data_IF_339635274852
#
_entry.id   IF_339635274852
#
_cell.length_a   1.000
_cell.length_b   1.000
_cell.length_c   1.000
_cell.angle_alpha   90.00
_cell.angle_beta   90.00
_cell.angle_gamma   90.00
#
_symmetry.space_group_name_H-M   'P 1'
#
loop_
_entity.id
_entity.type
_entity.pdbx_description
1 polymer ?
#
# COMPACT_ATOMS: atom_id res chain seq x y z
N UNK A 1 0.36 -20.35 -14.25
CA UNK A 1 -0.58 -19.20 -13.23
C UNK A 1 -2.08 -19.16 -14.03
N UNK A 2 -3.18 -18.94 -13.01
CA UNK A 2 -4.36 -18.83 -14.26
C UNK A 2 -4.74 -17.93 -15.30
N UNK A 3 -5.66 -17.69 -16.05
CA UNK A 3 -6.22 -16.74 -16.58
C UNK A 3 -5.98 -15.28 -16.40
N UNK A 4 -7.12 -15.41 -15.35
CA UNK A 4 -7.32 -14.26 -14.82
C UNK A 4 -6.00 -13.51 -13.85
N UNK A 5 -4.97 -14.29 -13.61
CA UNK A 5 -3.72 -13.74 -12.59
C UNK A 5 -2.78 -13.29 -13.52
N UNK A 6 -2.96 -13.79 -14.92
CA UNK A 6 -1.68 -13.24 -15.93
C UNK A 6 -2.91 -11.58 -16.71
N UNK A 7 -4.16 -11.98 -16.88
CA UNK A 7 -4.73 -10.55 -16.93
C UNK A 7 -4.29 -9.62 -15.91
N UNK A 8 -4.65 -10.05 -14.16
CA UNK A 8 -4.32 -9.05 -13.08
C UNK A 8 -2.67 -8.99 -13.16
N UNK A 9 -1.98 -9.62 -13.96
CA UNK A 9 -0.49 -8.99 -13.93
C UNK A 9 -0.08 -7.70 -14.71
N UNK A 10 -0.86 -8.16 -15.81
CA UNK A 10 -0.82 -6.96 -17.45
C UNK A 10 -1.38 -5.61 -16.75
N UNK A 11 -2.64 -5.82 -15.81
CA UNK A 11 -3.64 -4.49 -15.26
C UNK A 11 -2.26 -4.12 -14.72
N UNK A 12 -2.49 -4.95 -13.56
CA UNK A 12 -1.12 -4.37 -12.91
C UNK A 12 0.43 -3.46 -13.59
N UNK A 13 1.00 -4.24 -14.33
CA UNK A 13 2.13 -3.62 -15.17
C UNK A 13 1.92 -2.34 -15.67
N UNK A 14 0.67 -2.27 -16.52
CA UNK A 14 0.09 -0.89 -17.18
C UNK A 14 0.20 0.30 -15.88
N UNK A 15 -0.40 -0.17 -14.53
CA UNK A 15 -0.54 0.90 -13.69
C UNK A 15 0.82 1.08 -13.09
N UNK A 16 1.47 0.22 -12.84
CA UNK A 16 3.21 0.70 -12.77
C UNK A 16 3.72 1.45 -13.90
N UNK A 17 3.54 1.56 -14.91
CA UNK A 17 4.22 1.90 -16.23
C UNK A 17 3.73 3.07 -15.90
N UNK A 18 2.70 3.79 -15.56
CA UNK A 18 2.10 4.96 -15.54
C UNK A 18 2.64 5.88 -13.97
N UNK A 19 2.72 5.33 -12.85
CA UNK A 19 2.95 5.68 -12.07
C UNK A 19 4.32 5.77 -11.89
N UNK A 20 5.52 4.90 -12.37
CA UNK A 20 6.66 5.44 -12.96
C UNK A 20 6.85 6.76 -14.02
N UNK A 21 6.14 6.88 -15.18
CA UNK A 21 5.98 7.77 -15.73
C UNK A 21 5.66 9.02 -14.98
N UNK A 22 4.62 9.43 -14.35
CA UNK A 22 4.55 10.38 -13.22
C UNK A 22 5.37 11.01 -12.21
N UNK A 23 6.35 9.46 -11.62
CA UNK A 23 7.54 9.96 -11.21
C UNK A 23 8.75 10.37 -11.70
N UNK A 24 8.51 10.36 -12.99
CA UNK A 24 10.06 10.72 -13.66
C UNK A 24 9.65 11.92 -14.39
N UNK A 25 9.01 12.12 -15.01
CA UNK A 25 8.63 12.81 -16.01
C UNK A 25 7.35 14.30 -15.24
N UNK A 26 6.44 13.34 -14.68
CA UNK A 26 5.27 14.59 -14.15
C UNK A 26 5.06 14.81 -12.71
N UNK A 27 6.08 14.63 -11.97
CA UNK A 27 6.22 14.74 -9.90
C UNK A 27 5.93 16.29 -9.50
N UNK A 28 5.67 17.40 -10.24
CA UNK A 28 5.25 18.37 -9.75
C UNK A 28 3.75 17.83 -9.69
N UNK A 29 2.63 17.10 -10.75
CA UNK A 29 1.52 16.87 -9.82
C UNK A 29 1.23 15.86 -8.11
N UNK A 30 2.31 15.96 -8.35
CA UNK A 30 2.39 14.79 -6.72
C UNK A 30 2.75 15.80 -5.99
N UNK A 31 2.74 17.18 -5.61
CA UNK A 31 3.38 17.91 -4.34
C UNK A 31 2.33 18.02 -3.18
N UNK A 32 1.04 17.51 -2.97
CA UNK A 32 0.37 17.14 -1.54
C UNK A 32 0.32 15.44 -1.39
N UNK A 33 -0.06 15.56 -0.30
CA UNK A 33 -0.19 14.01 0.02
C UNK A 33 -1.51 13.46 -0.59
N UNK A 34 -2.77 14.36 -0.46
CA UNK A 34 -3.78 14.43 -0.94
C UNK A 34 -3.46 13.98 -2.64
N UNK A 35 -2.80 14.55 -3.65
CA UNK A 35 -2.42 14.34 -4.94
C UNK A 35 -1.73 13.13 -5.16
N UNK A 36 -1.01 12.64 -3.83
CA UNK A 36 -0.16 10.87 -3.72
C UNK A 36 -1.60 10.03 -3.70
N UNK A 37 -2.35 10.40 -2.70
CA UNK A 37 -3.41 9.70 -2.62
C UNK A 37 -4.36 9.51 -3.68
N UNK A 38 -4.43 10.39 -4.71
CA UNK A 38 -5.73 10.38 -6.02
C UNK A 38 -4.78 10.10 -6.81
N UNK A 39 -3.35 10.37 -7.68
CA UNK A 39 -2.63 9.91 -8.70
C UNK A 39 -1.98 9.15 -8.64
N UNK A 40 -2.10 8.22 -7.76
CA UNK A 40 -1.08 7.22 -7.31
C UNK A 40 -1.73 5.83 -6.99
N UNK A 41 -2.54 6.17 -5.52
CA UNK A 41 -2.77 5.15 -4.49
C UNK A 41 -4.09 4.40 -4.96
N UNK A 42 -4.70 5.48 -5.21
CA UNK A 42 -6.46 4.63 -5.26
C UNK A 42 -6.44 4.43 -6.78
N UNK A 43 -5.31 4.90 -7.61
CA UNK A 43 -5.20 4.06 -9.31
C UNK A 43 -4.64 2.74 -8.73
N UNK A 44 -3.62 2.50 -7.87
CA UNK A 44 -3.61 1.07 -7.58
C UNK A 44 -4.22 0.16 -6.86
N UNK A 45 -5.28 1.14 -5.74
CA UNK A 45 -6.17 -0.20 -5.45
C UNK A 45 -7.03 -0.09 -6.03
N UNK A 46 -7.44 0.23 -7.01
CA UNK A 46 -8.60 0.22 -8.50
C UNK A 46 -7.85 -0.95 -9.29
N UNK A 47 -6.84 -1.08 -9.61
CA UNK A 47 -6.37 -2.42 -10.47
C UNK A 47 -6.21 -3.52 -9.37
N UNK A 48 -6.04 -3.43 -7.92
CA UNK A 48 -5.88 -4.50 -7.10
C UNK A 48 -7.19 -4.95 -7.38
N UNK A 49 -8.39 -3.99 -7.45
CA UNK A 49 -10.03 -4.55 -7.81
C UNK A 49 -10.45 -4.87 -6.46
N UNK A 50 -9.71 -3.74 -5.57
CA UNK A 50 -10.50 -3.29 -4.03
C UNK A 50 -11.46 -2.25 -4.08
N UNK A 51 -12.45 -2.31 -3.42
CA UNK A 51 -13.38 -1.42 -3.64
C UNK A 51 -13.80 -0.22 -2.84
N UNK A 52 -13.35 0.81 -3.28
CA UNK A 52 -13.09 2.23 -2.80
C UNK A 52 -14.25 2.50 -1.87
N UNK A 53 -15.29 2.01 -2.58
CA UNK A 53 -16.73 2.26 -2.12
C UNK A 53 -16.44 1.97 -0.25
N UNK A 54 -16.04 0.78 -0.40
CA UNK A 54 -15.74 0.16 1.20
C UNK A 54 -14.41 0.52 2.00
N UNK A 55 -13.66 1.26 1.38
CA UNK A 55 -12.02 2.02 2.47
C UNK A 55 -13.31 3.10 2.70
N UNK A 56 -12.55 2.97 4.34
CA UNK A 56 -12.39 4.57 5.06
C UNK A 56 -11.14 5.68 4.46
N UNK A 57 -11.61 6.67 4.17
CA UNK A 57 -10.56 7.80 4.30
C UNK A 57 -10.46 8.94 5.40
N UNK A 58 -9.41 9.22 5.66
CA UNK A 58 -8.85 10.71 6.87
C UNK A 58 -10.12 9.94 8.00
N UNK A 59 -10.33 8.66 8.38
CA UNK A 59 -11.07 8.73 9.07
C UNK A 59 -10.02 8.77 10.94
N UNK A 60 -10.75 8.99 12.11
CA UNK A 60 -10.34 8.99 13.31
C UNK A 60 -10.32 7.42 13.94
N UNK A 61 -9.01 7.48 14.49
CA UNK A 61 -9.00 6.34 15.09
C UNK A 61 -10.38 5.91 16.79
N UNK A 62 -10.16 5.43 17.54
CA UNK A 62 -10.43 4.72 18.60
C UNK A 62 -9.93 6.28 20.12
N UNK A 63 -8.36 6.62 19.07
CA UNK A 63 -7.55 7.13 20.43
C UNK A 63 -7.60 8.47 19.34
N UNK A 64 -8.42 9.07 18.81
CA UNK A 64 -9.17 10.67 18.10
C UNK A 64 -7.18 10.60 17.11
N UNK A 65 -6.81 9.88 16.53
CA UNK A 65 -6.13 10.29 15.37
C UNK A 65 -6.47 9.95 14.11
N UNK A 66 -6.21 10.74 13.16
CA UNK A 66 -6.77 10.59 11.90
C UNK A 66 -5.72 10.04 11.30
N UNK A 67 -5.89 8.55 10.61
CA UNK A 67 -5.49 7.40 9.54
C UNK A 67 -6.03 7.96 7.87
N UNK A 68 -5.07 8.22 7.29
CA UNK A 68 -5.24 8.22 5.83
C UNK A 68 -6.16 7.33 5.14
N UNK A 69 -6.07 6.05 4.82
CA UNK A 69 -6.52 5.11 4.18
C UNK A 69 -7.22 3.41 5.23
N UNK A 70 -7.87 3.19 5.13
CA UNK A 70 -8.71 1.95 5.55
C UNK A 70 -8.74 1.12 4.23
N UNK A 71 -8.72 -0.16 3.99
CA UNK A 71 -8.95 -1.01 2.94
C UNK A 71 -9.40 -2.33 3.84
N UNK A 72 -10.38 -2.51 4.01
CA UNK A 72 -11.28 -3.83 4.51
C UNK A 72 -10.89 -5.17 3.48
N UNK A 73 -10.66 -6.05 3.94
CA UNK A 73 -10.51 -7.54 3.60
C UNK A 73 -11.25 -8.64 4.24
N UNK A 74 -12.34 -9.00 4.18
CA UNK A 74 -12.72 -10.06 5.11
C UNK A 74 -12.76 -9.44 6.60
N UNK A 75 -12.61 -10.21 7.45
CA UNK A 75 -12.49 -9.71 8.68
C UNK A 75 -11.19 -8.94 9.37
N UNK A 76 -10.49 -8.66 8.07
CA UNK A 76 -8.93 -8.30 8.34
C UNK A 76 -9.18 -6.23 7.79
N UNK A 77 -8.00 -5.32 8.09
CA UNK A 77 -8.24 -3.82 8.12
C UNK A 77 -6.20 -4.19 7.21
N UNK A 78 -6.27 -3.29 6.08
CA UNK A 78 -4.99 -2.74 6.07
C UNK A 78 -4.84 -1.36 6.07
N UNK A 79 -3.96 -0.66 6.64
CA UNK A 79 -4.22 0.72 7.14
C UNK A 79 -2.63 1.19 6.07
N UNK A 80 -3.37 2.49 5.29
CA UNK A 80 -2.16 3.16 4.47
C UNK A 80 -2.53 3.85 4.93
N UNK A 81 -0.81 4.55 5.28
CA UNK A 81 0.01 6.20 5.70
C UNK A 81 0.27 6.69 4.05
N UNK A 82 -0.38 8.11 3.92
CA UNK A 82 -0.08 8.35 2.81
C UNK A 82 1.16 10.25 2.92
N UNK A 83 2.54 9.92 2.30
CA UNK A 83 2.90 11.35 2.57
C UNK A 83 3.36 11.82 1.43
N UNK A 84 2.86 13.32 0.83
CA UNK A 84 3.87 14.22 0.07
C UNK A 84 5.06 13.44 -0.78
N UNK A 85 5.06 13.50 -1.41
CA UNK A 85 6.32 12.65 -2.43
C UNK A 85 7.55 13.23 -2.25
N UNK A 86 7.79 14.25 -1.86
CA UNK A 86 8.94 15.18 -1.23
C UNK A 86 10.00 14.51 -0.41
N UNK A 87 8.52 13.93 1.03
CA UNK A 87 8.92 13.37 2.16
C UNK A 87 10.00 12.49 2.06
N UNK A 88 10.91 12.20 2.65
CA UNK A 88 11.80 10.84 2.79
C UNK A 88 11.19 10.45 3.99
N UNK A 89 10.56 9.29 4.17
CA UNK A 89 9.71 8.54 4.86
C UNK A 89 11.09 8.00 5.96
N UNK A 90 10.55 8.25 7.08
CA UNK A 90 11.44 8.21 8.83
C UNK A 90 10.70 7.05 9.79
N UNK A 91 11.69 6.73 10.39
CA UNK A 91 10.94 6.10 11.92
C UNK A 91 9.67 6.95 12.28
N UNK A 92 9.66 8.30 12.98
CA UNK A 92 8.33 9.01 12.75
C UNK A 92 7.42 8.62 12.37
N UNK A 93 7.42 8.23 10.67
CA UNK A 93 5.91 7.88 10.05
C UNK A 93 6.07 6.61 10.11
N UNK A 94 6.49 5.80 10.48
CA UNK A 94 6.69 4.29 11.00
C UNK A 94 5.90 3.76 12.20
N UNK A 95 6.68 4.87 13.34
CA UNK A 95 5.94 4.77 14.98
C UNK A 95 4.26 5.29 14.70
N UNK A 96 3.85 6.53 13.82
CA UNK A 96 2.85 6.37 13.33
C UNK A 96 1.91 5.43 12.95
N UNK A 97 1.96 5.41 12.12
CA UNK A 97 1.66 4.01 11.60
C UNK A 97 1.17 2.83 12.61
N UNK A 98 2.38 2.74 13.33
CA UNK A 98 2.45 1.56 14.26
C UNK A 98 1.43 1.65 15.09
N UNK A 99 1.30 3.17 15.78
CA UNK A 99 -0.05 3.50 16.61
C UNK A 99 -1.54 2.98 15.99
N UNK A 100 -1.60 3.46 14.69
CA UNK A 100 -3.47 3.13 14.01
C UNK A 100 -2.84 1.52 14.04
N UNK A 101 -2.22 0.42 13.46
CA UNK A 101 -2.28 -0.57 13.27
C UNK A 101 -2.54 -1.24 14.97
N UNK A 102 -1.94 -0.69 16.14
CA UNK A 102 -2.60 -1.10 17.10
C UNK A 102 -3.72 -0.48 17.73
N UNK A 103 -4.43 0.48 17.47
CA UNK A 103 -5.51 0.99 17.40
C UNK A 103 -6.96 0.35 17.15
N UNK A 104 -6.76 -0.17 15.79
CA UNK A 104 -7.70 -0.30 14.52
C UNK A 104 -7.51 -1.75 14.71
N UNK A 105 -6.65 -2.70 15.86
CA UNK A 105 -6.17 -3.96 15.96
C UNK A 105 -5.37 -4.60 14.39
N UNK A 106 -5.30 -3.80 13.41
CA UNK A 106 -4.73 -4.13 12.31
C UNK A 106 -3.19 -4.87 12.09
N UNK A 107 -2.90 -6.47 11.46
CA UNK A 107 -1.74 -6.88 11.06
C UNK A 107 -1.08 -6.25 9.94
N UNK A 108 -1.51 -5.34 9.12
CA UNK A 108 -1.05 -5.10 7.66
C UNK A 108 -0.88 -3.63 7.90
N UNK A 109 0.10 -2.99 7.68
CA UNK A 109 0.46 -1.43 7.31
C UNK A 109 1.02 -1.05 6.03
N UNK A 110 1.11 -0.07 5.28
CA UNK A 110 1.61 0.17 4.21
C UNK A 110 2.12 1.91 4.36
N UNK A 111 3.36 2.43 4.59
CA UNK A 111 3.61 3.57 4.50
C UNK A 111 4.45 3.89 3.11
N UNK A 112 3.48 5.08 2.48
CA UNK A 112 4.05 5.46 1.29
C UNK A 112 3.88 7.04 1.23
N UNK A 113 4.82 7.70 0.15
CA UNK A 113 5.05 8.68 -0.45
C UNK A 113 4.49 8.85 -1.92
N UNK A 114 4.27 7.71 -2.42
CA UNK A 114 3.41 7.39 -3.87
C UNK A 114 4.76 6.74 -4.77
N UNK A 115 5.95 7.42 -4.25
CA UNK A 115 7.17 6.80 -5.13
C UNK A 115 7.63 5.32 -3.84
N UNK A 116 8.23 5.35 -2.73
CA UNK A 116 8.54 4.15 -2.05
C UNK A 116 6.92 3.91 -1.00
N UNK A 117 7.10 2.20 -1.30
CA UNK A 117 6.10 1.77 -0.66
C UNK A 117 6.53 1.28 0.61
N UNK A 118 6.87 1.25 1.37
CA UNK A 118 6.85 0.11 2.99
C UNK A 118 5.88 -0.58 3.22
N UNK A 119 6.29 -2.00 3.47
CA UNK A 119 5.51 -3.14 3.77
C UNK A 119 5.36 -3.80 5.32
N UNK A 120 4.50 -3.45 5.97
CA UNK A 120 4.93 -4.19 7.20
C UNK A 120 3.95 -4.74 7.70
N UNK A 121 4.02 -5.63 9.09
CA UNK A 121 3.37 -6.64 9.68
C UNK A 121 3.28 -6.02 11.22
N UNK A 122 2.38 -6.34 11.81
CA UNK A 122 2.14 -5.91 13.15
C UNK A 122 1.40 -7.08 14.30
N UNK A 123 1.89 -7.49 15.11
CA UNK A 123 1.64 -8.80 15.68
C UNK A 123 2.66 -8.72 16.87
N UNK A 124 1.93 -9.02 17.94
CA UNK A 124 1.87 -8.88 19.25
C UNK A 124 3.01 -8.28 20.01
N UNK A 125 2.77 -6.98 19.07
CA UNK A 125 3.08 -5.57 19.87
C UNK A 125 4.30 -5.17 19.15
N UNK A 126 4.53 -5.79 18.50
CA UNK A 126 5.84 -5.51 17.25
C UNK A 126 5.78 -5.38 16.14
N UNK A 127 6.37 -4.33 15.00
CA UNK A 127 6.48 -4.66 13.83
C UNK A 127 7.49 -4.80 13.26
N UNK A 128 7.07 -5.28 12.08
CA UNK A 128 8.10 -5.44 11.50
C UNK A 128 8.03 -5.21 9.80
N UNK A 129 9.19 -4.71 9.18
CA UNK A 129 9.34 -4.23 7.95
C UNK A 129 9.59 -5.60 7.21
N UNK A 130 8.59 -6.34 5.99
CA UNK A 130 8.55 -6.98 4.96
C UNK A 130 9.14 -7.08 3.42
N UNK A 131 9.21 -5.54 3.18
CA UNK A 131 9.46 -5.26 1.68
C UNK A 131 9.30 -3.97 1.26
N UNK A 132 10.17 -3.58 0.77
CA UNK A 132 9.99 -2.17 0.34
C UNK A 132 10.55 -2.35 -1.39
N UNK A 133 9.39 -1.72 -2.04
CA UNK A 133 9.25 -0.89 -3.45
C UNK A 133 9.25 0.52 -3.45
N UNK A 134 10.43 0.52 -5.05
CA UNK A 134 10.89 2.25 -5.53
C UNK A 134 9.50 2.07 -7.11
N UNK A 135 8.43 2.64 -6.81
CA UNK A 135 7.76 2.37 -8.41
C UNK A 135 7.95 3.83 -8.98
N UNK A 136 9.13 4.51 -8.85
CA UNK A 136 9.79 5.54 -9.76
C UNK A 136 10.81 4.53 -10.42
N UNK A 137 10.88 3.30 -10.64
CA UNK A 137 11.79 2.59 -11.11
C UNK A 137 11.14 1.15 -11.73
N UNK A 138 11.62 0.19 -12.59
CA UNK A 138 11.06 -0.92 -13.21
C UNK A 138 10.68 -2.18 -12.06
N UNK A 139 9.20 -2.34 -11.94
CA UNK A 139 9.48 -3.52 -10.58
C UNK A 139 9.68 -4.57 -11.70
N UNK A 140 10.25 -5.66 -11.05
CA UNK A 140 10.58 -7.02 -11.23
C UNK A 140 9.44 -8.43 -11.51
N UNK A 141 9.19 -9.13 -12.14
CA UNK A 141 8.21 -9.88 -11.51
C UNK A 141 7.94 -10.53 -10.07
N UNK A 142 8.91 -10.26 -9.03
CA UNK A 142 9.07 -10.90 -7.87
C UNK A 142 8.08 -9.62 -7.51
N UNK A 143 8.47 -8.81 -7.14
CA UNK A 143 7.37 -7.20 -6.76
C UNK A 143 6.14 -7.31 -7.00
N UNK A 144 5.84 -7.55 -8.54
CA UNK A 144 4.47 -7.48 -9.06
C UNK A 144 3.76 -8.74 -8.46
N UNK A 145 4.72 -9.83 -8.65
CA UNK A 145 3.85 -10.95 -7.50
C UNK A 145 3.63 -10.79 -6.32
N UNK A 146 4.42 -10.34 -5.44
CA UNK A 146 3.91 -9.60 -4.21
C UNK A 146 3.05 -8.86 -4.09
N UNK A 147 3.13 -7.79 -4.84
CA UNK A 147 1.52 -6.38 -4.85
C UNK A 147 0.11 -7.52 -5.16
N UNK A 148 0.48 -8.49 -6.18
CA UNK A 148 -0.79 -9.16 -6.23
C UNK A 148 -1.30 -10.14 -5.47
N UNK A 149 -0.70 -10.22 -3.98
CA UNK A 149 -1.22 -10.68 -2.23
C UNK A 149 -1.66 -9.74 -2.44
N UNK A 150 -2.34 -8.37 -2.67
CA UNK A 150 -3.14 -7.45 -2.23
C UNK A 150 -3.97 -7.47 -3.21
N UNK A 151 -4.18 -8.01 -4.46
CA UNK A 151 -5.54 -8.13 -5.38
C UNK A 151 -6.86 -8.74 -4.64
N UNK A 152 -7.82 -8.80 -4.67
CA UNK A 152 -8.87 -8.84 -3.71
C UNK A 152 -9.20 -10.13 -4.26
N UNK A 153 -8.96 -10.78 -5.39
CA UNK A 153 -9.39 -11.90 -5.62
C UNK A 153 -7.91 -12.98 -5.55
N UNK A 154 -7.50 -12.36 -5.04
CA UNK A 154 -5.68 -13.05 -5.05
C UNK A 154 -5.30 -13.04 -3.44
N UNK A 155 -5.97 -12.03 -2.85
CA UNK A 155 -5.58 -11.66 -1.22
C UNK A 155 -5.45 -13.05 -0.69
N UNK A 156 -4.16 -12.98 -0.14
CA UNK A 156 -3.99 -13.94 0.83
C UNK A 156 -3.13 -14.13 2.06
N UNK A 157 -3.38 -13.34 3.22
CA UNK A 157 -2.81 -12.91 4.41
C UNK A 157 -1.31 -13.90 4.74
N UNK A 158 -1.66 -14.82 4.88
CA UNK A 158 -0.81 -16.21 5.24
C UNK A 158 0.81 -15.85 4.33
N UNK A 159 0.16 -15.55 3.21
CA UNK A 159 1.43 -15.29 2.07
C UNK A 159 2.06 -14.25 2.19
N UNK A 160 1.43 -13.23 2.49
CA UNK A 160 2.20 -11.91 3.05
C UNK A 160 2.97 -12.01 4.41
N UNK A 161 1.90 -12.80 5.50
CA UNK A 161 2.68 -12.86 6.46
C UNK A 161 4.11 -13.60 6.76
N UNK A 162 4.19 -14.52 5.94
CA UNK A 162 5.32 -15.27 5.67
C UNK A 162 6.46 -15.04 3.93
N UNK A 163 5.98 -14.01 3.97
CA UNK A 163 6.82 -13.55 2.69
C UNK A 163 7.98 -14.06 2.80
N UNK A 164 8.81 -13.30 4.22
CA UNK A 164 10.50 -13.66 4.02
C UNK A 164 10.89 -14.71 4.24
N UNK A 165 10.10 -15.90 5.02
CA UNK A 165 10.41 -17.27 5.01
C UNK A 165 10.09 -17.94 4.35
N UNK A 166 9.93 -17.40 2.91
CA UNK A 166 10.12 -18.23 1.35
C UNK A 166 11.69 -18.46 1.37
#
# INVERSE_FOLDING_TARGET
>A
MSANKIKAFQELTTILNYIRYIHNFEYKQLYTEEDVKIKVVLPLLKVLKINILHCDFERYTSQGKRLDISVPYGNENIIIEVKRRQITLTSEHVDQLKGYLHSENSQIGILTNGRMWEFYIYQNGQMEHIETLDLSYHTNTEEQEFLLNFHSEFFNLENILNYRNV
#
